data_IF_235190370929
#
_entry.id   IF_235190370929
#
_cell.length_a   1.000
_cell.length_b   1.000
_cell.length_c   1.000
_cell.angle_alpha   90.00
_cell.angle_beta   90.00
_cell.angle_gamma   90.00
#
_symmetry.space_group_name_H-M   'P 1'
#
loop_
_entity.id
_entity.type
_entity.pdbx_description
1 polymer ?
#
# COMPACT_ATOMS: atom_id res chain seq x y z
N UNK A 1 15.14 18.81 26.11
CA UNK A 1 13.64 18.64 24.95
C UNK A 1 12.72 17.40 25.96
N UNK A 2 11.76 17.62 26.33
CA UNK A 2 11.10 16.87 27.45
C UNK A 2 11.38 15.47 27.36
N UNK A 3 11.50 14.44 28.51
CA UNK A 3 11.37 13.42 28.97
C UNK A 3 10.16 12.92 29.27
N UNK A 4 9.51 12.45 28.60
CA UNK A 4 8.17 11.84 29.40
C UNK A 4 7.94 11.18 30.46
N UNK A 5 8.37 11.84 31.43
CA UNK A 5 8.75 10.85 32.37
C UNK A 5 7.31 10.41 33.22
N UNK A 6 7.40 9.45 34.36
CA UNK A 6 6.35 8.96 35.08
C UNK A 6 5.78 10.41 35.85
N UNK A 7 6.26 11.49 36.14
CA UNK A 7 5.87 12.45 36.66
C UNK A 7 4.92 13.14 36.14
N UNK A 8 5.30 13.49 35.03
CA UNK A 8 4.78 14.19 33.73
C UNK A 8 3.34 13.96 33.41
N UNK A 9 3.29 12.30 33.17
CA UNK A 9 2.21 11.38 32.66
C UNK A 9 1.24 11.63 34.45
N UNK A 10 1.46 11.28 35.30
CA UNK A 10 0.87 11.85 36.56
C UNK A 10 0.05 12.65 36.34
N UNK A 11 0.86 13.70 36.49
CA UNK A 11 0.10 15.02 36.20
C UNK A 11 -1.39 15.26 35.29
N UNK A 12 -0.66 14.87 34.01
CA UNK A 12 -1.91 14.42 33.17
C UNK A 12 -2.87 13.36 33.35
N UNK A 13 -2.73 12.43 34.20
CA UNK A 13 -3.83 11.76 34.79
C UNK A 13 -4.39 12.66 35.49
N UNK A 14 -3.97 13.01 36.39
CA UNK A 14 -4.74 14.32 37.25
C UNK A 14 -5.52 15.15 36.83
N UNK A 15 -4.91 15.53 35.92
CA UNK A 15 -5.74 17.21 35.40
C UNK A 15 -7.12 16.43 34.72
N UNK A 16 -7.14 15.08 33.57
CA UNK A 16 -7.42 14.36 32.92
C UNK A 16 -8.88 13.92 33.83
N UNK A 17 -8.72 13.63 35.09
CA UNK A 17 -9.57 12.88 36.20
C UNK A 17 -10.62 14.16 36.42
N UNK A 18 -9.98 15.14 36.63
CA UNK A 18 -10.46 16.57 37.14
C UNK A 18 -11.56 16.51 36.07
N UNK A 19 -11.13 16.53 34.84
CA UNK A 19 -12.05 17.68 33.51
C UNK A 19 -12.78 16.46 33.49
N UNK A 20 -12.75 15.36 32.93
CA UNK A 20 -13.98 14.40 32.69
C UNK A 20 -14.16 13.67 34.09
N UNK A 21 -13.37 13.23 35.05
CA UNK A 21 -14.17 12.64 36.48
C UNK A 21 -13.73 11.22 36.62
N UNK A 22 -12.92 10.43 37.61
CA UNK A 22 -12.67 8.90 38.00
C UNK A 22 -13.86 8.41 37.48
N UNK A 23 -15.05 8.58 37.42
CA UNK A 23 -15.73 7.53 36.96
C UNK A 23 -16.17 7.22 35.93
N UNK A 24 -15.40 8.21 34.83
CA UNK A 24 -15.88 8.34 33.22
C UNK A 24 -14.60 7.99 32.65
N UNK A 25 -13.37 7.86 33.20
CA UNK A 25 -12.54 7.75 32.41
C UNK A 25 -12.36 6.19 32.41
N UNK A 26 -12.75 4.87 33.36
CA UNK A 26 -12.97 3.43 32.99
C UNK A 26 -13.55 3.73 31.96
N UNK A 27 -15.36 3.68 31.66
CA UNK A 27 -16.11 3.01 30.92
C UNK A 27 -15.36 4.16 29.75
N UNK A 28 -15.00 4.71 29.34
CA UNK A 28 -14.57 5.51 28.12
C UNK A 28 -13.25 4.87 27.54
N UNK A 29 -12.01 4.51 28.38
CA UNK A 29 -10.99 3.67 27.81
C UNK A 29 -11.55 2.55 27.46
N UNK A 30 -12.71 1.76 28.08
CA UNK A 30 -13.16 0.49 27.75
C UNK A 30 -13.93 0.54 26.38
N UNK A 31 -14.56 1.66 26.37
CA UNK A 31 -15.41 2.13 24.73
C UNK A 31 -13.92 2.22 24.11
N UNK A 32 -13.29 2.78 23.97
CA UNK A 32 -12.13 3.19 23.21
C UNK A 32 -11.46 1.64 22.64
N UNK A 33 -11.39 0.79 23.85
CA UNK A 33 -10.34 -0.48 23.75
C UNK A 33 -11.96 -1.62 22.55
N UNK A 34 -12.74 -1.10 23.27
CA UNK A 34 -13.68 -2.12 22.29
C UNK A 34 -13.68 -1.94 20.70
N UNK A 35 -13.63 -0.86 20.62
CA UNK A 35 -13.41 -0.41 19.26
C UNK A 35 -12.18 -0.62 18.53
N UNK A 36 -10.83 -0.43 19.49
CA UNK A 36 -9.85 -0.89 18.87
C UNK A 36 -9.72 -2.27 18.50
N UNK A 37 -10.03 -3.35 19.55
CA UNK A 37 -10.19 -4.48 19.22
C UNK A 37 -11.03 -4.59 18.54
N UNK A 38 -12.22 -4.13 17.75
CA UNK A 38 -13.34 -4.67 16.79
C UNK A 38 -12.46 -4.21 15.62
N UNK A 39 -11.82 -3.03 15.55
CA UNK A 39 -11.00 -2.93 14.39
C UNK A 39 -9.92 -3.92 14.00
N UNK A 40 -9.18 -4.58 15.44
CA UNK A 40 -7.86 -4.90 15.23
C UNK A 40 -8.61 -6.85 14.65
N UNK A 41 -9.67 -6.93 14.88
CA UNK A 41 -10.46 -8.38 14.40
C UNK A 41 -10.75 -8.40 12.86
N UNK A 42 -11.42 -7.01 12.98
CA UNK A 42 -11.81 -6.66 11.28
C UNK A 42 -10.83 -7.27 10.64
N UNK A 43 -9.45 -6.36 11.01
CA UNK A 43 -8.13 -5.91 10.29
C UNK A 43 -7.55 -7.52 9.80
N UNK A 44 -8.03 -8.29 11.01
CA UNK A 44 -7.14 -9.85 10.82
C UNK A 44 -8.47 -10.90 9.62
N UNK A 45 -9.85 -10.60 9.40
CA UNK A 45 -10.47 -10.89 8.91
C UNK A 45 -10.00 -10.87 7.49
N UNK A 46 -9.79 -8.94 6.83
CA UNK A 46 -10.09 -8.55 5.91
C UNK A 46 -7.88 -9.00 5.41
N UNK A 47 -7.47 -9.37 6.26
CA UNK A 47 -5.70 -10.00 5.46
C UNK A 47 -6.25 -11.28 4.79
N UNK A 48 -7.28 -12.32 6.06
CA UNK A 48 -6.93 -13.42 5.38
C UNK A 48 -7.88 -13.46 4.29
N UNK A 49 -9.57 -12.69 4.44
CA UNK A 49 -10.29 -12.68 2.46
C UNK A 49 -9.22 -11.84 1.47
N UNK A 50 -8.05 -10.50 2.11
CA UNK A 50 -7.54 -10.81 1.00
C UNK A 50 -6.13 -11.63 0.61
N UNK A 51 -5.99 -12.11 1.42
CA UNK A 51 -4.68 -13.64 1.00
C UNK A 51 -5.71 -14.39 0.16
N UNK A 52 -6.56 -14.99 0.44
CA UNK A 52 -7.98 -15.91 -0.48
C UNK A 52 -7.87 -14.84 -1.74
N UNK A 53 -8.35 -14.06 -1.50
CA UNK A 53 -8.73 -13.03 -3.42
C UNK A 53 -7.64 -12.74 -3.63
N UNK A 54 -6.25 -12.87 -3.32
CA UNK A 54 -5.18 -11.97 -4.11
C UNK A 54 -4.68 -13.60 -4.48
N UNK A 55 -4.96 -14.84 -4.09
CA UNK A 55 -4.08 -16.17 -4.77
C UNK A 55 -4.97 -16.26 -5.95
N UNK A 56 -6.15 -16.30 -6.60
CA UNK A 56 -6.30 -16.02 -8.03
C UNK A 56 -5.89 -14.48 -8.77
N UNK A 57 -5.64 -13.36 -7.92
CA UNK A 57 -4.91 -12.33 -8.61
C UNK A 57 -3.34 -12.44 -9.25
N UNK A 58 -2.58 -13.65 -8.27
CA UNK A 58 -1.62 -13.28 -8.61
C UNK A 58 -1.50 -14.54 -9.82
N UNK A 59 -2.51 -15.38 -9.89
CA UNK A 59 -2.18 -16.10 -11.30
C UNK A 59 -2.34 -15.43 -12.30
N UNK A 60 -4.01 -14.41 -12.31
CA UNK A 60 -4.33 -13.28 -13.87
C UNK A 60 -2.79 -12.45 -13.60
N UNK A 61 -2.17 -11.74 -12.84
CA UNK A 61 -1.30 -11.01 -12.76
C UNK A 61 -0.13 -11.36 -13.57
N UNK A 62 0.19 -12.68 -13.20
CA UNK A 62 1.44 -13.17 -14.46
C UNK A 62 0.78 -13.66 -15.64
N UNK A 63 -0.53 -14.42 -15.93
CA UNK A 63 -0.45 -13.73 -16.74
C UNK A 63 -0.86 -13.15 -18.04
N UNK A 64 -1.23 -11.39 -17.27
CA UNK A 64 -1.32 -10.79 -17.76
C UNK A 64 0.14 -10.09 -17.87
N UNK A 65 1.16 -10.55 -17.41
CA UNK A 65 2.85 -9.88 -17.57
C UNK A 65 3.05 -10.60 -18.60
N UNK A 66 2.61 -11.93 -19.10
CA UNK A 66 3.47 -12.78 -19.91
C UNK A 66 2.41 -12.03 -21.66
N UNK A 67 1.21 -11.89 -21.11
CA UNK A 67 0.59 -11.28 -22.38
C UNK A 67 1.30 -9.88 -22.84
N UNK A 68 1.21 -8.94 -22.18
CA UNK A 68 2.47 -8.30 -21.97
C UNK A 68 3.54 -8.09 -22.64
N UNK A 69 4.57 -8.95 -22.20
CA UNK A 69 6.16 -9.26 -22.71
C UNK A 69 5.85 -9.94 -24.11
N UNK A 70 4.58 -10.50 -24.20
CA UNK A 70 4.34 -10.94 -25.49
C UNK A 70 4.18 -10.00 -26.55
N UNK A 71 3.38 -9.01 -26.11
CA UNK A 71 2.64 -8.13 -26.67
C UNK A 71 4.17 -6.77 -26.84
N UNK A 72 4.44 -6.43 -26.07
CA UNK A 72 5.93 -5.56 -26.56
C UNK A 72 7.09 -6.20 -27.06
N UNK A 73 7.19 -7.65 -27.05
CA UNK A 73 8.43 -8.38 -28.24
C UNK A 73 7.72 -8.25 -29.57
N UNK A 74 6.34 -8.09 -30.05
CA UNK A 74 5.78 -7.85 -31.42
C UNK A 74 6.01 -6.78 -31.98
N UNK A 75 5.78 -5.69 -30.58
CA UNK A 75 5.85 -4.33 -30.85
C UNK A 75 7.01 -4.08 -31.05
N UNK A 76 8.21 -4.49 -30.40
CA UNK A 76 9.78 -4.35 -30.82
C UNK A 76 10.23 -4.85 -32.00
N UNK A 77 9.46 -5.83 -32.64
CA UNK A 77 10.06 -6.46 -33.62
C UNK A 77 9.59 -6.01 -34.70
N UNK A 78 8.55 -5.45 -34.55
CA UNK A 78 7.25 -4.96 -35.70
C UNK A 78 7.88 -3.03 -36.01
N UNK A 79 8.69 -2.99 -34.72
CA UNK A 79 9.37 -1.27 -35.05
C UNK A 79 10.84 -1.68 -35.23
N UNK A 80 11.24 -2.22 -35.21
CA UNK A 80 12.90 -2.75 -35.55
C UNK A 80 12.88 -3.18 -36.86
N UNK A 81 12.51 -3.87 -37.65
CA UNK A 81 12.16 -4.03 -39.02
C UNK A 81 12.24 -2.20 -39.50
N UNK A 82 10.73 -1.25 -39.39
CA UNK A 82 10.88 -0.17 -40.04
C UNK A 82 12.00 0.72 -39.45
N UNK A 83 12.10 0.60 -38.01
CA UNK A 83 13.25 1.65 -37.73
C UNK A 83 14.52 1.22 -38.43
N UNK A 84 15.20 -0.08 -38.87
CA UNK A 84 16.44 -0.65 -39.68
C UNK A 84 16.30 0.17 -41.02
N UNK A 85 15.18 -0.13 -41.97
CA UNK A 85 14.85 0.53 -43.12
C UNK A 85 15.21 2.08 -42.95
N UNK A 86 14.47 2.53 -42.53
CA UNK A 86 14.88 4.29 -41.78
C UNK A 86 16.26 4.45 -41.86
N UNK A 87 17.20 3.82 -40.62
CA UNK A 87 18.05 4.23 -40.61
C UNK A 87 19.29 4.20 -41.90
N UNK A 88 18.88 3.20 -42.59
CA UNK A 88 19.48 2.43 -44.31
C UNK A 88 19.32 4.05 -45.00
N UNK A 89 18.02 3.92 -45.24
CA UNK A 89 17.60 5.05 -46.05
C UNK A 89 18.71 6.83 -45.50
N UNK A 90 18.33 6.90 -44.14
CA UNK A 90 19.05 8.42 -43.74
C UNK A 90 20.30 8.20 -43.95
N UNK A 91 20.61 6.68 -43.59
CA UNK A 91 22.74 6.79 -43.86
C UNK A 91 22.72 6.89 -45.27
N UNK A 92 22.05 6.49 -46.74
CA UNK A 92 22.04 7.04 -47.74
C UNK A 92 22.25 8.30 -48.18
N UNK A 93 21.31 9.08 -47.59
CA UNK A 93 20.94 10.54 -47.60
C UNK A 93 22.49 11.31 -47.06
N UNK A 94 22.46 10.98 -45.86
CA UNK A 94 23.33 11.88 -45.50
C UNK A 94 24.80 11.76 -46.16
N UNK A 95 25.97 10.68 -47.19
CA UNK A 95 26.07 10.55 -47.84
C UNK A 95 26.40 11.03 -49.82
N UNK A 96 25.79 11.79 -49.89
CA UNK A 96 25.54 12.76 -50.93
C UNK A 96 25.86 14.35 -50.60
#
# INVERSE_FOLDING_TARGET
MGNLGGGEVLVILLVALIVLGPTKLPPAIRQIGKVVGEVRRIGQGFQQELREAAQPLQETLEESKEALKAADKEFREAAEKPIEEMKDTLKAADKE
#
